data_IF_639080216230
#
_entry.id   IF_639080216230
#
_cell.length_a   1.000
_cell.length_b   1.000
_cell.length_c   1.000
_cell.angle_alpha   90.00
_cell.angle_beta   90.00
_cell.angle_gamma   90.00
#
_symmetry.space_group_name_H-M   'P 1'
#
loop_
_entity.id
_entity.type
_entity.pdbx_description
1 polymer ?
#
# COMPACT_ATOMS: atom_id res chain seq x y z
N UNK A 1 10.66 6.83 -17.34
CA UNK A 1 10.17 8.17 -16.13
C UNK A 1 8.89 7.56 -16.04
N UNK A 2 8.37 6.95 -14.44
CA UNK A 2 6.82 6.94 -14.10
C UNK A 2 6.09 7.97 -13.41
N UNK A 3 5.07 7.99 -14.56
CA UNK A 3 4.15 9.08 -13.75
C UNK A 3 2.62 8.20 -13.16
N UNK A 4 2.23 8.98 -12.30
CA UNK A 4 0.82 8.71 -11.95
C UNK A 4 -0.50 9.32 -12.96
N UNK A 5 -1.14 8.17 -13.13
CA UNK A 5 -2.15 8.91 -13.91
C UNK A 5 -4.01 8.17 -13.78
N UNK A 6 -5.27 8.81 -14.00
CA UNK A 6 -6.49 8.26 -13.78
C UNK A 6 -6.72 8.59 -12.34
N UNK A 7 -6.86 9.95 -12.19
CA UNK A 7 -7.37 10.32 -11.25
C UNK A 7 -8.38 10.50 -11.09
N UNK A 8 -9.88 10.10 -12.08
CA UNK A 8 -10.72 10.21 -12.39
C UNK A 8 -11.81 9.92 -10.94
N UNK A 9 -11.09 9.32 -9.98
CA UNK A 9 -11.99 8.59 -8.65
C UNK A 9 -11.56 10.04 -7.59
N UNK A 10 -10.21 10.60 -7.74
CA UNK A 10 -9.27 11.50 -6.73
C UNK A 10 -10.28 12.39 -6.14
N UNK A 11 -10.42 12.27 -4.36
CA UNK A 11 -10.97 13.30 -4.34
C UNK A 11 -10.54 14.56 -3.32
N UNK A 12 -11.43 15.72 -3.46
CA UNK A 12 -10.37 16.73 -2.36
C UNK A 12 -10.43 16.76 -1.27
N UNK A 13 -9.49 16.26 -0.45
CA UNK A 13 -8.96 16.29 0.34
C UNK A 13 -9.20 17.52 0.98
N UNK A 14 -9.99 17.80 2.46
CA UNK A 14 -10.76 18.55 2.98
C UNK A 14 -9.95 18.41 4.57
N UNK A 15 -8.55 19.16 4.73
CA UNK A 15 -7.60 18.59 5.34
C UNK A 15 -7.99 19.70 6.67
N UNK A 16 -8.65 18.56 7.61
CA UNK A 16 -8.98 19.39 9.63
C UNK A 16 -7.72 20.25 9.66
N UNK A 17 -7.70 21.61 10.12
CA UNK A 17 -6.54 22.08 10.59
C UNK A 17 -6.01 21.84 11.73
N UNK A 18 -6.82 20.95 12.45
CA UNK A 18 -6.72 20.72 14.33
C UNK A 18 -6.03 19.41 14.06
N UNK A 19 -6.23 17.97 13.43
CA UNK A 19 -5.88 17.17 13.15
C UNK A 19 -4.63 16.73 12.12
N UNK A 20 -4.56 17.57 10.84
CA UNK A 20 -3.90 17.25 9.91
C UNK A 20 -4.64 16.47 8.87
N UNK A 21 -5.91 15.51 9.42
CA UNK A 21 -6.44 14.73 8.85
C UNK A 21 -7.90 14.85 7.82
N UNK A 22 -7.60 14.20 6.41
CA UNK A 22 -8.28 13.68 5.68
C UNK A 22 -9.22 12.63 5.62
N UNK A 23 -10.46 13.43 4.75
CA UNK A 23 -11.84 12.45 5.53
C UNK A 23 -12.24 12.14 4.41
N UNK A 24 -12.46 11.09 3.51
CA UNK A 24 -13.21 10.91 2.32
C UNK A 24 -14.45 9.83 2.55
N UNK A 25 -15.38 9.52 1.86
CA UNK A 25 -16.56 8.57 2.20
C UNK A 25 -16.93 7.71 0.99
N UNK A 26 -17.08 6.25 1.33
CA UNK A 26 -17.58 5.34 0.07
C UNK A 26 -17.02 4.64 0.10
N UNK A 27 -16.84 3.22 -0.71
CA UNK A 27 -16.66 1.95 -1.57
C UNK A 27 -15.68 2.21 -2.99
N UNK A 28 -14.92 2.32 -2.87
CA UNK A 28 -14.57 3.47 -4.58
C UNK A 28 -12.97 2.65 -4.65
N UNK A 29 -12.65 2.30 -5.74
CA UNK A 29 -10.91 1.65 -6.32
C UNK A 29 -11.36 0.19 -6.48
N UNK A 30 -10.10 -0.12 -6.96
CA UNK A 30 -9.92 -1.47 -7.19
C UNK A 30 -9.70 -2.56 -5.76
N UNK A 31 -10.52 -3.34 -5.43
CA UNK A 31 -10.94 -4.47 -4.85
C UNK A 31 -9.31 -4.41 -4.07
N UNK A 32 -8.59 -4.85 -4.72
CA UNK A 32 -7.16 -5.81 -4.71
C UNK A 32 -6.29 -4.53 -3.80
N UNK A 33 -6.87 -3.48 -3.81
CA UNK A 33 -5.45 -2.30 -3.36
C UNK A 33 -6.02 -1.81 -2.13
N UNK A 34 -7.44 -2.51 -1.98
CA UNK A 34 -8.34 -1.21 -1.10
C UNK A 34 -8.27 -1.62 0.17
N UNK A 35 -7.87 -0.91 1.49
CA UNK A 35 -7.43 -1.10 2.64
C UNK A 35 -8.66 -1.57 3.59
N UNK A 36 -8.57 -2.08 4.26
CA UNK A 36 -9.88 -2.40 5.15
C UNK A 36 -10.75 -1.66 5.31
N UNK A 37 -10.59 -0.43 6.36
CA UNK A 37 -11.60 0.66 6.12
C UNK A 37 -11.98 1.14 5.01
N UNK A 38 -11.56 1.00 3.80
CA UNK A 38 -12.70 1.75 2.68
C UNK A 38 -13.52 0.40 2.65
N UNK A 39 -12.76 -0.99 2.26
CA UNK A 39 -13.54 -2.31 1.85
C UNK A 39 -15.09 -2.63 3.13
N UNK A 40 -14.95 -1.55 3.95
CA UNK A 40 -15.97 -1.52 4.95
C UNK A 40 -17.11 -1.06 4.59
N UNK A 41 -16.93 -0.22 3.65
CA UNK A 41 -18.48 0.45 2.85
C UNK A 41 -18.97 1.81 3.11
N UNK A 42 -19.66 2.60 2.81
CA UNK A 42 -20.54 3.11 2.83
C UNK A 42 -20.91 3.82 4.63
N UNK A 43 -20.22 5.29 4.54
CA UNK A 43 -20.01 6.11 5.60
C UNK A 43 -19.01 5.80 6.70
N UNK A 44 -17.79 5.22 6.14
CA UNK A 44 -16.25 4.70 6.75
C UNK A 44 -16.00 6.10 5.83
N UNK A 45 -15.37 6.23 7.33
CA UNK A 45 -14.05 7.90 6.92
C UNK A 45 -13.13 7.46 7.01
N UNK A 46 -12.18 7.76 5.49
CA UNK A 46 -10.78 7.25 5.36
C UNK A 46 -9.71 8.56 4.80
N UNK A 47 -8.64 8.23 5.06
CA UNK A 47 -7.80 9.68 4.38
C UNK A 47 -6.61 8.99 3.61
N UNK A 48 -5.60 9.91 3.96
CA UNK A 48 -4.31 9.30 3.18
C UNK A 48 -3.56 8.03 3.44
N UNK A 49 -3.90 7.40 4.70
CA UNK A 49 -3.21 6.18 5.14
C UNK A 49 -3.70 5.40 4.12
N UNK A 50 -5.42 5.28 3.52
CA UNK A 50 -6.04 4.32 2.68
C UNK A 50 -4.92 4.09 1.72
N UNK A 51 -4.23 5.48 1.15
CA UNK A 51 -3.45 5.61 -0.16
C UNK A 51 -1.94 5.05 0.29
N UNK A 52 -1.41 5.13 1.22
CA UNK A 52 -0.38 4.46 1.83
C UNK A 52 -0.55 2.82 1.58
N UNK A 53 -1.79 2.59 2.32
CA UNK A 53 -2.05 1.17 1.97
C UNK A 53 -1.72 0.38 0.92
N UNK A 54 -2.69 0.93 -0.11
CA UNK A 54 -2.64 1.19 -1.65
C UNK A 54 -1.27 0.95 -2.42
N UNK A 55 -0.44 1.36 -2.03
CA UNK A 55 0.78 1.83 -2.25
C UNK A 55 1.55 0.66 -1.59
N UNK A 56 1.41 0.35 -1.02
CA UNK A 56 2.07 -0.54 -0.27
C UNK A 56 1.89 -2.06 -1.02
N UNK A 57 0.94 -2.66 -1.37
CA UNK A 57 0.18 -3.57 -1.95
C UNK A 57 1.02 -3.35 -3.29
N UNK A 58 0.54 -1.96 -4.45
CA UNK A 58 1.63 -1.79 -5.78
C UNK A 58 3.01 -2.32 -5.19
N UNK A 59 3.85 -1.57 -4.53
CA UNK A 59 4.95 -2.32 -4.19
C UNK A 59 5.20 -3.44 -4.30
N UNK A 60 4.56 -3.77 -3.43
CA UNK A 60 4.67 -5.49 -3.03
C UNK A 60 4.86 -6.09 -4.45
N UNK A 61 3.65 -6.24 -5.47
CA UNK A 61 3.37 -6.60 -6.68
C UNK A 61 5.01 -6.66 -7.49
N UNK A 62 5.27 -4.60 -7.97
CA UNK A 62 6.46 -4.63 -8.17
C UNK A 62 7.39 -4.95 -7.97
N UNK A 63 7.75 -5.32 -6.60
CA UNK A 63 9.17 -6.21 -6.01
C UNK A 63 8.58 -7.87 -5.97
N UNK A 64 7.76 -8.36 -5.61
CA UNK A 64 7.46 -9.80 -5.76
C UNK A 64 7.25 -10.25 -7.45
N UNK A 65 6.94 -9.77 -8.42
CA UNK A 65 5.87 -9.51 -9.72
C UNK A 65 5.11 -10.58 -9.72
N UNK A 66 4.42 -10.45 -8.81
CA UNK A 66 2.95 -11.11 -8.50
C UNK A 66 2.00 -10.15 -8.21
N UNK A 67 0.69 -11.12 -8.44
CA UNK A 67 -0.73 -10.22 -7.96
C UNK A 67 -1.02 -10.44 -6.90
N UNK A 68 -1.48 -9.41 -6.32
CA UNK A 68 -1.64 -9.68 -4.84
C UNK A 68 -3.14 -10.33 -4.61
N UNK A 69 -3.65 -11.82 -3.68
CA UNK A 69 -4.02 -11.72 -3.57
C UNK A 69 -5.46 -12.98 -4.72
N UNK A 70 -4.45 -13.27 -5.57
CA UNK A 70 -4.56 -14.02 -6.64
C UNK A 70 -5.62 -15.05 -6.38
N UNK A 71 -5.83 -15.68 -5.58
CA UNK A 71 -6.79 -16.51 -5.20
C UNK A 71 -7.99 -16.31 -4.54
N UNK A 72 -7.97 -15.05 -3.91
CA UNK A 72 -9.52 -14.42 -3.54
C UNK A 72 -10.08 -13.81 -4.54
N UNK A 73 -9.51 -12.98 -5.31
CA UNK A 73 -9.47 -11.86 -6.37
C UNK A 73 -8.63 -12.67 -7.83
N UNK A 74 -9.54 -13.47 -8.59
CA UNK A 74 -8.70 -13.86 -9.78
C UNK A 74 -8.82 -12.97 -10.51
N UNK A 75 -8.39 -12.74 -11.79
CA UNK A 75 -7.66 -12.22 -13.06
C UNK A 75 -8.92 -11.79 -14.00
N UNK A 76 -10.21 -13.65 -13.79
CA UNK A 76 -10.48 -13.52 -14.29
C UNK A 76 -12.29 -13.20 -14.08
N UNK A 77 -12.98 -12.06 -15.18
CA UNK A 77 -14.33 -11.78 -14.70
C UNK A 77 -15.39 -12.26 -14.59
N UNK A 78 -14.97 -14.18 -14.87
CA UNK A 78 -16.03 -15.06 -14.31
C UNK A 78 -16.04 -15.46 -13.36
N UNK A 79 -14.66 -15.27 -12.78
CA UNK A 79 -14.86 -15.58 -11.03
C UNK A 79 -15.23 -14.76 -9.98
N UNK A 80 -16.45 -14.63 -8.89
CA UNK A 80 -16.64 -13.86 -8.10
C UNK A 80 -15.65 -13.45 -7.09
N UNK A 81 -15.32 -12.30 -6.29
CA UNK A 81 -14.10 -12.17 -5.41
C UNK A 81 -14.66 -12.41 -4.04
N UNK A 82 -13.17 -13.16 -3.70
CA UNK A 82 -14.07 -13.28 -2.17
C UNK A 82 -13.62 -12.61 -1.24
N UNK A 83 -14.24 -11.79 -0.04
CA UNK A 83 -13.59 -11.18 1.02
C UNK A 83 -12.41 -11.30 1.53
N UNK A 84 -11.24 -10.57 1.12
CA UNK A 84 -10.32 -10.55 1.69
C UNK A 84 -10.39 -10.40 3.32
N UNK A 85 -9.63 -11.17 4.22
CA UNK A 85 -9.59 -11.18 5.60
C UNK A 85 -9.29 -9.78 6.02
N UNK A 86 -9.50 -8.70 6.92
CA UNK A 86 -8.85 -7.59 7.48
C UNK A 86 -7.01 -8.06 7.60
N UNK A 87 -6.89 -8.25 8.27
CA UNK A 87 -5.49 -9.19 8.97
C UNK A 87 -4.22 -9.98 7.60
N UNK A 88 -5.21 -10.15 6.26
CA UNK A 88 -4.28 -11.53 5.47
C UNK A 88 -3.42 -10.08 4.66
N UNK A 89 -2.12 -10.57 4.66
CA UNK A 89 -1.23 -9.75 3.54
C UNK A 89 -0.97 -10.73 2.47
N UNK A 90 -0.01 -10.07 1.47
CA UNK A 90 0.59 -10.87 0.17
C UNK A 90 2.09 -11.40 1.19
N UNK A 91 1.84 -12.86 0.47
CA UNK A 91 3.12 -13.28 1.27
C UNK A 91 4.65 -12.56 0.70
N UNK A 92 5.46 -12.08 1.93
CA UNK A 92 6.65 -11.68 1.96
C UNK A 92 7.60 -12.64 1.52
N UNK A 93 7.60 -13.91 1.44
CA UNK A 93 8.38 -14.84 0.92
C UNK A 93 8.88 -14.48 -0.73
N UNK A 94 8.04 -13.95 -1.40
CA UNK A 94 8.93 -13.15 -3.04
C UNK A 94 9.38 -11.80 -2.96
N UNK A 95 9.78 -11.12 -1.37
CA UNK A 95 10.56 -10.03 -1.35
C UNK A 95 11.88 -10.51 -1.51
N UNK A 96 13.20 -10.00 -1.69
CA UNK A 96 14.08 -10.70 -1.04
C UNK A 96 14.69 -9.80 0.14
N UNK A 97 14.43 -8.46 -0.41
CA UNK A 97 15.10 -7.05 0.57
C UNK A 97 14.52 -7.64 2.01
N UNK A 98 15.52 -7.76 3.15
CA UNK A 98 14.31 -7.34 4.34
C UNK A 98 13.81 -6.12 4.86
N UNK A 99 14.64 -5.14 4.08
CA UNK A 99 14.23 -3.82 4.55
C UNK A 99 12.96 -3.21 3.59
N UNK A 100 12.95 -4.40 2.62
CA UNK A 100 11.50 -3.59 2.07
C UNK A 100 10.64 -4.49 2.53
N UNK A 101 10.57 -5.37 2.94
CA UNK A 101 9.39 -6.34 3.88
C UNK A 101 9.37 -5.91 4.69
N UNK A 102 9.96 -4.81 5.86
CA UNK A 102 10.17 -3.88 7.00
C UNK A 102 8.86 -3.03 7.16
N UNK A 103 9.45 -2.13 5.48
CA UNK A 103 8.78 -1.12 5.03
C UNK A 103 7.18 -1.55 4.45
N UNK A 104 7.29 -2.57 3.78
CA UNK A 104 5.99 -2.90 3.16
C UNK A 104 5.35 -3.30 4.65
N UNK A 105 5.47 -3.64 5.93
CA UNK A 105 4.46 -4.39 7.21
C UNK A 105 4.45 -3.28 7.41
N UNK A 106 5.49 -2.18 7.92
CA UNK A 106 4.66 -0.65 8.57
C UNK A 106 3.69 0.21 7.53
N UNK A 107 3.67 -0.10 6.45
CA UNK A 107 3.03 0.41 5.55
C UNK A 107 1.52 -0.05 5.07
N UNK A 108 1.14 -1.82 5.55
CA UNK A 108 -0.14 -2.19 5.23
C UNK A 108 -0.68 -2.54 6.57
N UNK A 109 0.00 -2.28 7.45
CA UNK A 109 -0.68 -2.39 9.11
C UNK A 109 -2.22 -2.49 9.28
N UNK A 110 -3.15 -2.71 10.05
CA UNK A 110 -4.20 -2.76 10.31
C UNK A 110 -4.90 -1.48 10.43
N UNK A 111 -4.20 -0.87 11.75
CA UNK A 111 -4.55 0.30 11.86
C UNK A 111 -3.93 1.31 11.09
N UNK A 112 -5.07 2.33 10.51
CA UNK A 112 -4.55 3.52 9.71
C UNK A 112 -3.21 4.69 10.60
N UNK A 113 -4.14 4.40 11.71
CA UNK A 113 -2.30 5.87 12.33
C UNK A 113 -1.31 5.15 12.92
N UNK A 114 -1.06 3.84 12.69
CA UNK A 114 0.17 2.99 13.19
C UNK A 114 1.12 3.48 11.20
N UNK A 115 0.08 3.54 10.84
CA UNK A 115 0.77 3.21 9.47
C UNK A 115 1.84 4.17 8.92
N UNK A 116 2.80 4.05 8.15
CA UNK A 116 3.83 5.28 7.49
C UNK A 116 3.66 6.42 7.03
N UNK A 117 3.84 7.11 7.23
CA UNK A 117 3.45 8.58 6.07
C UNK A 117 4.38 8.29 4.77
N UNK A 118 3.72 8.95 3.80
CA UNK A 118 4.63 9.09 2.31
C UNK A 118 6.03 9.65 2.44
N UNK A 119 6.13 10.73 3.51
CA UNK A 119 7.59 11.53 3.43
C UNK A 119 8.55 10.42 4.19
N UNK A 120 8.33 9.56 5.09
CA UNK A 120 8.77 8.36 5.63
C UNK A 120 9.03 7.23 4.98
N UNK A 121 7.66 6.98 3.89
CA UNK A 121 8.29 5.99 2.53
C UNK A 121 9.25 6.54 1.81
N UNK A 122 9.25 7.20 1.51
CA UNK A 122 10.08 7.98 0.44
C UNK A 122 11.48 8.41 1.02
N UNK A 123 11.65 8.63 2.43
CA UNK A 123 13.42 8.65 3.16
C UNK A 123 13.61 6.81 3.02
N UNK A 124 12.65 6.00 3.58
CA UNK A 124 13.24 4.36 3.77
C UNK A 124 13.55 4.09 2.24
N UNK A 125 13.18 4.41 1.55
CA UNK A 125 13.14 3.82 -0.20
C UNK A 125 14.51 4.24 -0.54
N UNK A 126 14.81 5.44 -0.15
CA UNK A 126 16.02 6.43 -0.42
C UNK A 126 17.70 5.74 0.56
N UNK A 127 16.77 5.46 1.11
CA UNK A 127 18.52 4.58 1.99
C UNK A 127 18.73 3.10 1.44
N UNK A 128 17.17 2.68 1.44
CA UNK A 128 17.51 0.90 0.42
C UNK A 128 17.74 1.33 -0.96
N UNK A 129 17.76 1.99 -1.70
CA UNK A 129 18.45 1.90 -3.23
C UNK A 129 19.56 2.70 -2.81
N UNK A 130 20.44 2.92 -2.00
CA UNK A 130 21.54 4.03 -2.10
C UNK A 130 22.92 2.55 -2.88
N UNK A 131 23.33 2.69 -2.93
CA UNK A 131 24.69 1.67 -3.95
C UNK A 131 25.23 1.40 -2.12
N UNK A 132 25.16 0.21 -1.82
CA UNK A 132 26.01 -0.21 -0.82
C UNK A 132 27.42 -0.21 -1.12
N UNK A 133 28.77 0.45 -0.35
CA UNK A 133 29.65 0.59 -0.73
C UNK A 133 30.27 -1.00 -1.11
N UNK A 134 31.17 -0.45 -1.90
CA UNK A 134 32.31 -2.15 -2.20
C UNK A 134 32.88 -2.58 -1.00
N UNK A 135 32.67 -3.26 -0.39
CA UNK A 135 33.56 -4.13 1.18
C UNK A 135 34.95 -4.74 0.29
N UNK A 136 35.69 -3.07 0.83
CA UNK A 136 36.99 -3.10 0.04
C UNK A 136 37.66 -4.40 1.13
N UNK A 137 37.37 -5.59 0.69
CA UNK A 137 38.87 -6.97 1.36
C UNK A 137 39.96 -6.31 0.97
N UNK A 138 40.49 -6.33 1.61
CA UNK A 138 42.12 -6.27 1.58
C UNK A 138 42.80 -7.31 1.88
N UNK A 139 43.22 -7.29 0.94
CA UNK A 139 44.66 -8.79 1.15
C UNK A 139 45.81 -8.05 0.03
#
# INVERSE_FOLDING_TARGET
>A
CVKIFDFGLAEKCNIDPATGSCRSIGKVGTLRYMAPEVAKGKGTVYGLSADVFSFALLLWQIVSTRVPYEDEIPLSPLFEPKPIPENKRPSLKYVESKDLRALLEASWVFDPGSRLQFRDIVLELNEIIKPKRPITTGK
#
